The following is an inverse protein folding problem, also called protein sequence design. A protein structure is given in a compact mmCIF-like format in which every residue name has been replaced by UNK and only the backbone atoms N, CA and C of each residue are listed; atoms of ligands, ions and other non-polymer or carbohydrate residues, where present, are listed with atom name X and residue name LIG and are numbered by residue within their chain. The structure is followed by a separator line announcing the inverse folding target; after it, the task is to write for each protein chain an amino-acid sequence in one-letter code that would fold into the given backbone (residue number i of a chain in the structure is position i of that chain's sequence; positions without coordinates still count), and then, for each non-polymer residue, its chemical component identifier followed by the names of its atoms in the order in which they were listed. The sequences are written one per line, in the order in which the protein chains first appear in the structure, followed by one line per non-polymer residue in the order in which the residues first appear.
data_IF_750488965440
#
_entry.id   IF_750488965440
#
_cell.length_a   1.000
_cell.length_b   1.000
_cell.length_c   1.000
_cell.angle_alpha   90.00
_cell.angle_beta   90.00
_cell.angle_gamma   90.00
#
_symmetry.space_group_name_H-M   'P 1'
#
loop_
_entity.id
_entity.type
_entity.pdbx_description
1 polymer ?
#
# COMPACT_ATOMS: atom_id res chain seq x y z
N UNK A 1 36.50 73.59 -33.27
CA UNK A 1 35.28 72.78 -32.87
C UNK A 1 35.31 72.69 -31.39
N UNK A 2 34.45 73.08 -30.70
CA UNK A 2 34.29 72.74 -29.38
C UNK A 2 34.16 71.21 -28.58
N UNK A 3 35.50 70.43 -28.18
CA UNK A 3 35.59 68.96 -27.92
C UNK A 3 34.45 69.06 -26.22
N UNK A 4 33.73 70.34 -25.95
CA UNK A 4 32.90 69.60 -24.68
C UNK A 4 31.65 69.06 -25.38
N UNK A 5 31.34 69.31 -26.75
CA UNK A 5 30.09 68.62 -26.99
C UNK A 5 29.95 67.61 -27.46
N UNK A 6 31.19 67.06 -27.61
CA UNK A 6 31.27 64.92 -28.37
C UNK A 6 31.49 64.56 -26.63
N UNK A 7 31.86 65.16 -25.29
CA UNK A 7 32.07 64.28 -24.25
C UNK A 7 30.43 64.52 -23.48
N UNK A 8 29.93 65.06 -23.94
CA UNK A 8 28.29 65.30 -23.06
C UNK A 8 27.64 63.96 -24.00
N UNK A 9 28.11 64.28 -25.31
CA UNK A 9 27.27 63.13 -26.36
C UNK A 9 27.46 61.62 -26.24
N UNK A 10 28.83 61.49 -25.77
CA UNK A 10 29.07 60.17 -25.24
C UNK A 10 28.52 59.77 -23.81
N UNK A 11 29.16 60.54 -22.78
CA UNK A 11 27.95 60.55 -21.62
C UNK A 11 26.61 60.12 -21.53
N UNK A 12 25.94 61.20 -22.52
CA UNK A 12 24.56 60.39 -22.71
C UNK A 12 24.08 59.51 -23.43
N UNK A 13 24.90 58.54 -24.12
CA UNK A 13 24.74 57.88 -24.90
C UNK A 13 25.33 56.13 -23.95
N UNK A 14 26.07 56.72 -23.05
CA UNK A 14 26.32 55.42 -22.17
C UNK A 14 25.84 54.96 -20.95
N UNK A 15 25.38 56.56 -20.90
CA UNK A 15 24.00 56.45 -19.74
C UNK A 15 22.59 55.91 -20.11
N UNK A 16 22.39 56.02 -21.44
CA UNK A 16 21.27 55.53 -22.11
C UNK A 16 20.93 53.80 -22.25
N UNK A 17 22.53 53.26 -22.42
CA UNK A 17 22.93 51.53 -22.25
C UNK A 17 22.55 51.39 -21.11
N UNK A 18 23.31 52.16 -19.50
CA UNK A 18 23.00 51.79 -18.85
C UNK A 18 21.68 51.27 -18.16
N UNK A 19 20.85 52.23 -18.50
CA UNK A 19 19.19 52.29 -17.71
C UNK A 19 18.21 51.39 -18.87
N UNK A 20 19.16 51.37 -20.16
CA UNK A 20 18.07 49.87 -20.87
C UNK A 20 18.56 48.85 -20.36
N UNK A 21 19.93 48.64 -20.32
CA UNK A 21 20.45 47.00 -19.42
C UNK A 21 19.77 46.80 -18.01
N UNK A 22 19.94 47.95 -17.33
CA UNK A 22 19.05 47.88 -16.00
C UNK A 22 17.64 47.52 -16.16
N UNK A 23 16.93 48.47 -16.88
CA UNK A 23 15.78 48.00 -17.39
C UNK A 23 15.43 46.78 -17.68
N UNK A 24 16.25 45.75 -18.67
CA UNK A 24 15.97 44.86 -18.86
C UNK A 24 16.45 43.72 -17.78
N UNK A 25 17.28 44.21 -17.00
CA UNK A 25 17.71 42.85 -15.93
C UNK A 25 16.53 42.98 -14.47
N UNK A 26 15.76 44.49 -14.65
CA UNK A 26 14.33 44.75 -13.95
C UNK A 26 13.33 43.63 -14.44
N UNK A 27 13.30 43.24 -15.51
CA UNK A 27 12.18 42.68 -16.16
C UNK A 27 12.04 41.11 -16.46
N UNK A 28 13.95 40.92 -16.47
CA UNK A 28 13.90 39.12 -16.36
C UNK A 28 13.91 38.80 -14.97
N UNK A 29 14.32 39.68 -13.61
CA UNK A 29 14.28 39.62 -12.55
C UNK A 29 12.83 39.94 -11.58
N UNK A 30 11.78 40.14 -12.58
CA UNK A 30 10.29 40.17 -12.06
C UNK A 30 9.86 38.85 -12.94
N UNK A 31 9.95 38.78 -14.42
CA UNK A 31 9.90 37.12 -14.54
C UNK A 31 10.06 36.05 -13.94
N UNK A 32 11.45 35.93 -13.58
CA UNK A 32 12.10 34.88 -13.02
C UNK A 32 11.07 34.68 -11.44
N UNK A 33 11.01 36.01 -10.87
CA UNK A 33 10.38 35.31 -9.98
C UNK A 33 8.77 34.94 -9.70
N UNK A 34 8.01 35.54 -10.77
CA UNK A 34 6.53 34.86 -11.36
C UNK A 34 6.54 33.46 -11.10
N UNK A 35 7.68 32.80 -11.97
CA UNK A 35 7.92 31.74 -12.60
C UNK A 35 8.12 30.85 -10.66
N UNK A 36 8.54 31.22 -10.15
CA UNK A 36 9.25 30.28 -8.58
C UNK A 36 7.15 30.43 -8.27
N UNK A 37 6.88 31.03 -8.30
CA UNK A 37 5.40 30.79 -7.67
C UNK A 37 4.47 30.14 -8.15
N UNK A 38 4.41 29.43 -9.29
CA UNK A 38 3.85 27.99 -10.30
C UNK A 38 4.05 26.92 -9.15
N UNK A 39 4.75 26.71 -7.99
CA UNK A 39 5.26 25.08 -7.46
C UNK A 39 4.20 25.41 -6.12
N UNK A 40 2.72 24.85 -6.07
CA UNK A 40 2.30 24.30 -5.18
C UNK A 40 0.94 24.06 -5.53
N UNK A 41 0.48 23.32 -7.05
CA UNK A 41 -0.59 22.92 -7.27
C UNK A 41 -1.03 21.52 -6.26
N UNK A 42 -1.68 21.56 -4.92
CA UNK A 42 -2.25 20.59 -3.97
C UNK A 42 -3.38 20.12 -5.06
N UNK A 43 -3.23 18.86 -5.25
CA UNK A 43 -4.11 18.15 -5.50
C UNK A 43 -5.11 18.05 -4.61
N UNK A 44 -6.59 18.26 -4.92
CA UNK A 44 -7.77 17.92 -3.68
C UNK A 44 -7.70 16.22 -3.68
N UNK A 45 -6.49 15.60 -2.72
CA UNK A 45 -6.59 14.41 -2.27
C UNK A 45 -8.20 13.96 -1.97
N UNK A 46 -8.71 13.11 -2.88
CA UNK A 46 -10.18 12.48 -2.48
C UNK A 46 -10.37 11.97 -0.75
N UNK A 47 -10.59 12.75 -0.28
CA UNK A 47 -10.46 12.55 1.42
C UNK A 47 -11.23 11.15 1.63
N UNK A 48 -10.84 9.93 1.24
CA UNK A 48 -11.78 9.05 1.38
C UNK A 48 -11.44 8.15 2.07
N UNK A 49 -11.70 8.98 3.32
CA UNK A 49 -11.08 8.18 4.91
C UNK A 49 -11.87 7.10 5.27
N UNK A 50 -13.37 7.23 4.35
CA UNK A 50 -13.86 5.60 4.56
C UNK A 50 -12.89 4.40 4.06
N UNK A 51 -12.63 4.62 2.84
CA UNK A 51 -11.34 3.27 2.26
C UNK A 51 -10.02 3.53 3.84
N UNK A 52 -10.04 4.00 3.93
CA UNK A 52 -8.76 3.73 5.16
C UNK A 52 -9.33 3.15 6.32
N UNK A 53 -10.15 3.09 6.80
CA UNK A 53 -10.39 2.29 8.11
C UNK A 53 -10.29 0.90 7.69
N UNK A 54 -9.57 0.24 9.04
CA UNK A 54 -9.06 -1.03 8.65
C UNK A 54 -8.91 -1.62 10.28
N UNK A 55 -9.08 -2.86 10.35
CA UNK A 55 -9.76 -3.63 12.06
C UNK A 55 -8.87 -4.99 11.67
N UNK A 56 -7.63 -5.14 12.44
CA UNK A 56 -6.90 -6.26 12.97
C UNK A 56 -7.00 -7.33 13.78
N UNK A 57 -7.18 -8.31 13.77
CA UNK A 57 -6.81 -9.39 15.06
C UNK A 57 -5.84 -9.94 14.95
N UNK A 58 -4.63 -10.47 15.87
CA UNK A 58 -4.19 -11.57 15.54
C UNK A 58 -4.07 -12.72 16.91
N UNK A 59 -3.84 -14.05 16.58
CA UNK A 59 -4.32 -15.13 17.78
C UNK A 59 -3.19 -16.18 16.64
N UNK A 60 -2.83 -16.67 18.47
CA UNK A 60 -1.51 -17.91 18.19
C UNK A 60 -0.26 -17.18 18.99
N UNK A 61 0.39 -18.62 18.72
CA UNK A 61 1.76 -18.26 19.82
C UNK A 61 2.88 -18.31 18.46
N UNK A 62 3.27 -16.77 18.34
CA UNK A 62 4.46 -15.82 17.62
C UNK A 62 5.49 -16.47 17.93
N UNK A 63 6.23 -17.10 19.05
CA UNK A 63 7.32 -16.94 19.72
C UNK A 63 7.57 -18.69 18.90
N UNK A 64 6.71 -20.02 19.62
CA UNK A 64 6.82 -20.69 18.71
C UNK A 64 7.11 -20.56 16.95
N UNK A 65 6.83 -19.82 16.61
CA UNK A 65 7.01 -19.69 14.99
C UNK A 65 8.84 -19.30 15.12
N UNK A 66 8.93 -18.07 16.08
CA UNK A 66 10.59 -17.63 15.75
C UNK A 66 11.53 -18.47 16.19
N UNK A 67 11.44 -19.27 17.12
CA UNK A 67 11.91 -20.21 17.25
C UNK A 67 12.00 -21.74 16.74
N UNK A 68 11.23 -21.46 16.09
CA UNK A 68 11.33 -23.16 15.20
C UNK A 68 11.40 -22.99 13.62
N UNK A 69 10.79 -22.08 12.91
CA UNK A 69 10.31 -21.95 11.82
C UNK A 69 11.02 -20.98 10.74
N UNK A 70 11.80 -21.79 10.01
CA UNK A 70 12.58 -21.12 8.84
C UNK A 70 12.09 -21.22 7.60
N UNK A 71 11.73 -22.76 7.07
CA UNK A 71 11.29 -23.26 5.98
C UNK A 71 9.05 -23.51 5.76
N UNK A 72 9.28 -22.17 4.72
CA UNK A 72 7.78 -22.83 4.53
C UNK A 72 7.08 -23.26 3.07
N UNK A 73 5.97 -23.30 3.27
CA UNK A 73 5.61 -23.77 1.86
C UNK A 73 4.46 -23.66 2.30
N UNK A 74 4.08 -23.07 0.97
CA UNK A 74 2.03 -22.70 0.28
C UNK A 74 1.01 -24.08 0.91
N UNK A 75 -0.07 -23.67 1.91
CA UNK A 75 -0.64 -24.67 2.50
C UNK A 75 -1.71 -24.77 0.86
N UNK A 76 -1.92 -26.74 0.55
CA UNK A 76 -2.27 -27.00 -0.37
C UNK A 76 -3.64 -26.98 -0.77
N UNK A 77 -4.78 -26.21 0.94
CA UNK A 77 -6.09 -26.04 -0.11
C UNK A 77 -6.24 -24.24 0.67
N UNK A 78 -5.44 -23.95 1.22
CA UNK A 78 -6.04 -22.67 1.70
C UNK A 78 -5.26 -21.31 1.61
N UNK A 79 -5.62 -21.16 0.05
CA UNK A 79 -5.41 -19.95 -1.33
C UNK A 79 -6.71 -20.10 -1.75
N UNK A 80 -7.48 -19.38 -0.67
CA UNK A 80 -8.96 -19.46 -1.06
C UNK A 80 -9.36 -17.56 -1.23
N UNK A 81 -10.31 -16.89 -2.54
CA UNK A 81 -10.66 -16.28 -3.00
C UNK A 81 -12.47 -16.17 -2.43
N UNK A 82 -13.13 -15.38 -2.57
CA UNK A 82 -14.65 -15.35 -2.54
C UNK A 82 -14.94 -13.91 -2.74
N UNK A 83 -15.32 -13.03 -4.13
CA UNK A 83 -15.69 -12.22 -4.09
C UNK A 83 -16.94 -12.57 -5.52
N UNK A 84 -17.57 -11.23 -5.40
CA UNK A 84 -18.85 -11.52 -5.97
C UNK A 84 -18.74 -11.70 -7.84
N UNK A 85 -17.34 -10.90 -8.15
CA UNK A 85 -16.91 -11.65 -9.52
C UNK A 85 -15.84 -12.48 -9.69
N UNK A 86 -15.73 -13.61 -9.85
CA UNK A 86 -15.03 -14.53 -10.04
C UNK A 86 -13.44 -14.86 -11.08
N UNK A 87 -13.77 -13.79 -12.35
CA UNK A 87 -12.93 -13.41 -13.31
C UNK A 87 -11.72 -12.85 -12.51
N UNK A 88 -11.75 -11.83 -11.26
CA UNK A 88 -10.52 -11.31 -11.13
C UNK A 88 -10.00 -12.12 -9.50
N UNK A 89 -10.68 -13.56 -9.66
CA UNK A 89 -10.17 -13.96 -8.14
C UNK A 89 -8.80 -14.80 -8.79
N UNK A 90 -8.35 -15.17 -9.89
CA UNK A 90 -7.09 -15.80 -10.44
C UNK A 90 -6.25 -14.46 -9.98
N UNK A 91 -6.11 -13.38 -10.37
CA UNK A 91 -5.04 -12.75 -10.46
C UNK A 91 -5.33 -11.84 -8.83
N UNK A 92 -6.03 -11.73 -7.97
CA UNK A 92 -6.51 -11.30 -6.65
C UNK A 92 -5.35 -12.19 -5.90
N UNK A 93 -5.62 -13.63 -5.81
CA UNK A 93 -4.71 -14.33 -5.79
C UNK A 93 -3.14 -14.21 -5.68
N UNK A 94 -3.01 -14.41 -7.22
CA UNK A 94 -1.40 -13.99 -7.35
C UNK A 94 -1.00 -12.75 -6.98
N UNK A 95 -1.81 -11.62 -6.95
CA UNK A 95 -1.43 -10.34 -6.14
C UNK A 95 -1.20 -11.12 -4.26
N UNK A 96 -1.90 -10.71 -3.93
CA UNK A 96 -1.65 -11.52 -2.51
C UNK A 96 -0.31 -12.23 -2.00
N UNK A 97 -0.58 -13.68 -3.35
CA UNK A 97 0.33 -14.86 -2.92
C UNK A 97 1.89 -14.09 -2.91
N UNK A 98 1.74 -13.09 -4.04
CA UNK A 98 3.27 -12.49 -4.19
C UNK A 98 3.85 -11.26 -2.79
N UNK A 99 2.85 -10.82 -2.74
CA UNK A 99 3.11 -9.79 -1.46
C UNK A 99 2.89 -10.39 -0.57
N UNK A 100 2.41 -11.95 -0.10
CA UNK A 100 2.90 -12.72 1.20
C UNK A 100 4.37 -12.91 1.58
N UNK A 101 4.77 -13.51 0.09
CA UNK A 101 5.71 -14.29 -0.60
C UNK A 101 6.96 -13.18 -0.02
N UNK A 102 6.59 -11.95 -0.39
CA UNK A 102 8.01 -11.24 -0.95
C UNK A 102 8.17 -10.67 1.23
N UNK A 103 7.03 -10.04 1.56
CA UNK A 103 6.74 -9.83 2.39
C UNK A 103 7.84 -10.70 3.67
N UNK A 104 7.00 -12.14 3.73
CA UNK A 104 7.99 -13.23 4.40
C UNK A 104 9.30 -13.53 4.39
N UNK A 105 9.81 -13.36 3.44
CA UNK A 105 11.22 -13.46 2.31
C UNK A 105 12.46 -12.46 3.56
N UNK A 106 11.33 -11.06 3.17
CA UNK A 106 12.46 -9.96 3.29
C UNK A 106 12.30 -9.97 5.11
N UNK A 107 11.44 -11.16 5.89
CA UNK A 107 11.65 -11.32 7.41
C UNK A 107 12.47 -12.58 7.38
N UNK A 108 13.23 -13.22 6.68
CA UNK A 108 14.04 -14.22 6.79
C UNK A 108 13.16 -15.51 6.84
N UNK A 109 11.95 -15.47 6.23
CA UNK A 109 11.72 -17.31 5.76
C UNK A 109 11.86 -17.96 4.32
N UNK A 110 12.36 -18.97 4.11
CA UNK A 110 12.51 -19.33 2.83
C UNK A 110 11.18 -20.49 2.39
N UNK A 111 10.73 -19.87 1.39
CA UNK A 111 9.65 -20.57 0.65
C UNK A 111 10.39 -22.02 -0.07
N UNK A 112 10.00 -23.18 0.11
CA UNK A 112 10.14 -24.37 0.04
C UNK A 112 8.97 -25.44 -0.74
N UNK A 113 9.43 -26.26 -1.76
CA UNK A 113 7.72 -27.37 -1.92
C UNK A 113 7.75 -28.09 -1.03
N UNK A 114 6.41 -28.47 -1.44
CA UNK A 114 5.37 -29.06 -0.34
C UNK A 114 6.47 -30.22 0.02
N UNK A 115 7.27 -31.42 -1.26
CA UNK A 115 7.74 -32.66 -0.87
C UNK A 115 9.34 -32.20 0.14
N UNK A 116 9.26 -31.12 0.48
CA UNK A 116 10.94 -30.45 1.36
C UNK A 116 10.21 -30.66 2.18
N UNK A 117 9.88 -31.23 3.11
CA UNK A 117 9.51 -31.01 4.54
C UNK A 117 9.29 -29.35 5.31
N UNK A 118 8.46 -28.52 4.82
CA UNK A 118 8.44 -27.32 5.17
C UNK A 118 8.45 -27.30 6.89
N UNK A 119 8.68 -26.74 7.63
CA UNK A 119 8.66 -26.07 8.86
C UNK A 119 6.93 -25.91 9.49
N UNK A 120 6.41 -24.93 8.20
CA UNK A 120 5.03 -24.52 8.69
C UNK A 120 4.04 -24.33 7.04
N UNK A 121 3.26 -24.60 6.68
CA UNK A 121 2.46 -24.23 5.67
C UNK A 121 1.87 -22.65 6.16
N UNK A 122 2.25 -22.09 4.90
CA UNK A 122 1.67 -20.34 4.54
C UNK A 122 0.05 -20.43 3.88
N UNK A 123 -1.26 -20.47 4.86
CA UNK A 123 -2.42 -20.35 3.92
C UNK A 123 -2.98 -18.19 3.80
N UNK A 124 -3.57 -18.19 3.05
CA UNK A 124 -4.15 -17.07 3.12
C UNK A 124 -5.85 -17.34 2.43
N UNK A 125 -6.81 -16.58 2.57
CA UNK A 125 -8.59 -16.68 1.98
C UNK A 125 -8.97 -15.04 2.30
N UNK A 126 -9.42 -14.29 1.16
CA UNK A 126 -10.05 -13.14 0.96
C UNK A 126 -11.71 -13.77 0.65
N UNK A 127 -12.22 -12.54 1.39
CA UNK A 127 -13.81 -12.60 0.77
C UNK A 127 -14.38 -11.27 1.08
N UNK A 128 -15.56 -10.82 0.39
CA UNK A 128 -16.22 -9.87 0.34
C UNK A 128 -17.60 -10.57 1.32
N UNK A 129 -18.12 -9.39 1.81
CA UNK A 129 -18.85 -9.26 3.11
C UNK A 129 -20.25 -10.18 2.77
N UNK A 130 -20.51 -9.85 1.34
CA UNK A 130 -21.53 -10.20 -0.04
C UNK A 130 -21.59 -11.88 0.32
N UNK A 131 -20.51 -12.42 0.44
CA UNK A 131 -19.99 -13.92 0.06
C UNK A 131 -19.62 -14.73 1.36
N UNK A 132 -19.34 -14.29 2.39
CA UNK A 132 -18.93 -14.51 4.09
C UNK A 132 -19.97 -13.90 4.81
N UNK A 133 -20.23 -14.00 5.44
CA UNK A 133 -20.84 -12.56 6.74
C UNK A 133 -19.24 -13.10 7.79
N UNK A 134 -19.37 -12.06 8.91
CA UNK A 134 -18.69 -11.99 10.17
C UNK A 134 -18.97 -13.54 10.81
N UNK A 135 -19.88 -13.92 10.81
CA UNK A 135 -20.56 -14.91 11.64
C UNK A 135 -20.42 -16.45 11.19
N UNK A 136 -20.43 -16.26 10.19
CA UNK A 136 -19.74 -17.11 9.25
C UNK A 136 -18.54 -16.97 9.65
N UNK A 137 -17.49 -15.95 9.27
CA UNK A 137 -16.02 -15.83 9.20
C UNK A 137 -15.64 -16.75 10.40
N UNK A 138 -16.72 -15.93 11.69
CA UNK A 138 -16.19 -16.27 13.25
C UNK A 138 -16.43 -18.03 13.93
N UNK A 139 -17.35 -18.89 13.12
CA UNK A 139 -18.26 -20.07 13.05
C UNK A 139 -16.81 -20.80 12.32
N UNK A 140 -15.96 -20.52 11.01
CA UNK A 140 -14.79 -21.04 10.72
C UNK A 140 -13.37 -21.06 11.41
N UNK A 141 -13.14 -19.40 11.71
CA UNK A 141 -11.75 -18.77 12.14
C UNK A 141 -11.42 -19.35 13.19
N UNK A 142 -13.04 -18.76 14.19
CA UNK A 142 -12.62 -18.78 15.43
C UNK A 142 -12.61 -17.34 15.98
N UNK A 143 -12.35 -16.11 14.96
CA UNK A 143 -11.81 -15.11 15.73
C UNK A 143 -12.22 -14.20 14.34
N UNK A 144 -13.16 -12.71 14.97
CA UNK A 144 -13.48 -11.76 13.65
C UNK A 144 -13.01 -10.15 14.62
N UNK A 145 -12.16 -8.93 13.76
CA UNK A 145 -11.89 -8.13 14.39
C UNK A 145 -12.77 -6.96 14.48
N UNK A 146 -14.30 -7.24 13.96
CA UNK A 146 -15.60 -6.12 13.15
C UNK A 146 -15.13 -5.21 12.80
N UNK A 147 -15.57 -4.90 11.65
CA UNK A 147 -15.57 -3.36 11.27
C UNK A 147 -16.99 -2.87 11.25
N UNK A 148 -17.32 -1.81 11.88
CA UNK A 148 -18.37 -0.83 11.74
C UNK A 148 -18.47 -0.15 10.09
N UNK A 149 -19.34 -0.63 9.93
CA UNK A 149 -20.29 0.10 8.63
C UNK A 149 -20.98 1.23 8.52
N UNK A 150 -20.76 2.18 10.02
CA UNK A 150 -21.73 3.22 10.32
C UNK A 150 -20.91 4.38 9.77
N UNK A 151 -21.87 5.16 8.88
CA UNK A 151 -21.36 6.45 8.10
C UNK A 151 -20.12 6.02 6.82
N UNK A 152 -20.84 4.64 6.66
CA UNK A 152 -20.01 4.41 5.32
C UNK A 152 -21.00 4.52 4.05
N UNK A 153 -20.39 4.87 2.44
CA UNK A 153 -21.08 4.75 2.13
C UNK A 153 -21.31 3.42 1.18
N UNK A 154 -22.41 3.48 0.52
CA UNK A 154 -23.05 2.17 -0.16
C UNK A 154 -22.20 1.37 -1.35
N UNK A 155 -21.21 2.46 -1.91
CA UNK A 155 -20.75 2.10 -3.09
C UNK A 155 -18.77 1.04 -2.26
N UNK A 156 -18.95 1.17 -0.91
CA UNK A 156 -18.01 0.23 -0.11
C UNK A 156 -18.72 -1.05 0.44
N UNK A 157 -18.06 -1.77 0.27
CA UNK A 157 -18.06 -3.01 1.12
C UNK A 157 -16.67 -3.75 1.88
N UNK A 158 -17.35 -4.13 2.91
CA UNK A 158 -16.17 -5.00 3.94
C UNK A 158 -15.95 -6.39 3.23
N UNK A 159 -14.67 -5.65 3.25
CA UNK A 159 -13.96 -7.40 2.64
C UNK A 159 -12.75 -8.22 3.76
N UNK A 160 -12.63 -9.07 3.92
CA UNK A 160 -11.59 -9.53 4.74
C UNK A 160 -10.64 -10.28 4.43
N UNK A 161 -9.39 -10.07 5.07
CA UNK A 161 -8.65 -11.51 4.53
C UNK A 161 -7.81 -11.76 6.01
N UNK A 162 -7.63 -13.05 5.44
CA UNK A 162 -7.19 -14.19 6.82
C UNK A 162 -5.46 -14.21 6.02
N UNK A 163 -4.64 -14.81 7.11
CA UNK A 163 -3.57 -14.88 7.10
C UNK A 163 -3.27 -16.13 8.01
N UNK A 164 -2.49 -17.19 7.95
CA UNK A 164 -2.48 -18.51 9.00
C UNK A 164 -1.15 -19.19 8.68
N UNK A 165 -0.50 -19.53 9.65
CA UNK A 165 0.13 -20.55 9.82
C UNK A 165 -0.41 -21.89 10.10
N UNK A 166 0.02 -23.55 9.41
CA UNK A 166 0.02 -24.70 9.94
C UNK A 166 1.42 -25.12 10.62
N UNK A 167 1.31 -26.25 11.37
CA UNK A 167 2.07 -27.04 10.89
C UNK A 167 1.56 -28.53 10.75
N UNK A 168 2.33 -29.23 9.36
CA UNK A 168 2.41 -30.07 8.35
C UNK A 168 1.10 -31.03 8.91
N UNK A 169 1.21 -31.03 10.40
CA UNK A 169 -0.16 -32.27 10.72
C UNK A 169 -1.37 -31.49 11.39
N UNK A 170 -1.11 -30.58 11.46
CA UNK A 170 -2.38 -29.64 12.15
C UNK A 170 -3.04 -28.72 11.25
N UNK A 171 -4.62 -28.87 11.08
CA UNK A 171 -5.78 -28.11 10.64
C UNK A 171 -5.73 -27.05 11.36
N UNK A 172 -5.75 -26.73 12.73
CA UNK A 172 -5.44 -25.78 12.97
C UNK A 172 -4.33 -25.04 13.25
N UNK A 173 -4.57 -23.76 12.92
CA UNK A 173 -3.55 -22.46 12.91
C UNK A 173 -2.61 -22.63 13.73
N UNK A 174 -1.52 -22.74 13.76
CA UNK A 174 -0.76 -21.85 15.43
C UNK A 174 -0.69 -21.09 15.15
N UNK A 175 -0.13 -19.80 14.24
CA UNK A 175 -0.43 -18.35 14.20
C UNK A 175 -1.27 -17.96 12.76
N UNK A 176 -1.99 -16.92 13.22
CA UNK A 176 -3.36 -16.35 12.38
C UNK A 176 -3.43 -14.52 12.29
N UNK A 177 -3.80 -14.19 11.30
CA UNK A 177 -3.95 -12.69 11.86
C UNK A 177 -5.50 -12.30 10.70
N UNK A 178 -6.33 -11.76 11.20
CA UNK A 178 -7.64 -11.51 10.43
C UNK A 178 -7.70 -10.20 10.41
N UNK A 179 -7.74 -9.09 8.97
CA UNK A 179 -7.61 -7.56 8.56
C UNK A 179 -9.19 -7.72 8.21
N UNK A 180 -9.74 -6.55 8.53
CA UNK A 180 -11.04 -6.19 7.58
C UNK A 180 -11.10 -4.51 7.53
N UNK A 181 -11.26 -4.31 6.23
CA UNK A 181 -11.19 -3.67 5.88
C UNK A 181 -12.79 -2.78 4.56
N UNK A 182 -12.35 -1.40 4.22
CA UNK A 182 -13.38 -1.26 3.18
C UNK A 182 -12.73 -1.57 1.71
N UNK A 183 -13.56 -1.96 0.89
CA UNK A 183 -12.93 -1.94 -0.87
C UNK A 183 -14.16 -1.46 -1.55
N UNK A 184 -13.67 -0.56 -2.59
CA UNK A 184 -15.26 -0.54 -3.75
C UNK A 184 -15.35 -1.67 -4.71
N UNK A 185 -16.39 -2.49 -4.67
CA UNK A 185 -16.49 -3.97 -5.58
C UNK A 185 -16.62 -3.03 -7.26
N UNK A 186 -15.79 -3.72 -8.08
CA UNK A 186 -15.93 -3.08 -9.30
C UNK A 186 -14.55 -2.28 -10.06
N UNK A 187 -14.37 -1.54 -9.00
CA UNK A 187 -12.80 -1.35 -9.08
C UNK A 187 -11.81 -1.92 -9.91
N UNK A 188 -10.72 -1.96 -11.07
CA UNK A 188 -9.60 -2.40 -11.57
C UNK A 188 -8.99 -2.54 -10.39
N UNK A 189 -8.49 -4.63 -10.77
CA UNK A 189 -7.55 -4.87 -9.81
C UNK A 189 -5.99 -4.44 -10.13
N UNK A 190 -5.42 -3.69 -10.78
CA UNK A 190 -4.31 -3.15 -11.07
C UNK A 190 -4.22 -1.76 -10.33
N UNK A 191 -4.94 -1.02 -9.67
CA UNK A 191 -5.03 -0.16 -8.77
C UNK A 191 -4.87 -0.44 -7.08
N UNK A 192 -4.77 -2.10 -7.00
CA UNK A 192 -5.21 -2.29 -5.58
C UNK A 192 -3.63 -3.04 -5.21
N UNK A 193 -2.80 -3.24 -6.49
CA UNK A 193 -1.26 -4.06 -5.93
C UNK A 193 -0.73 -3.39 -4.86
N UNK A 194 -0.45 -1.87 -4.51
CA UNK A 194 0.67 -1.48 -4.00
C UNK A 194 -0.40 -1.46 -2.30
N UNK A 195 -1.94 -1.69 -2.38
CA UNK A 195 -2.58 -2.04 -0.90
C UNK A 195 -2.77 -3.30 -0.72
N UNK A 196 -2.36 -4.20 -1.45
CA UNK A 196 -2.10 -5.90 -1.14
C UNK A 196 -0.39 -5.65 -0.25
N UNK A 197 0.37 -5.15 -0.67
CA UNK A 197 1.48 -4.91 -0.07
C UNK A 197 1.74 -4.48 1.00
N UNK A 198 1.19 -3.56 1.21
CA UNK A 198 0.82 -2.32 2.81
C UNK A 198 0.09 -3.19 3.90
N UNK A 199 -0.99 -3.98 3.15
CA UNK A 199 -1.41 -4.83 4.02
C UNK A 199 -1.14 -6.32 4.48
N UNK A 200 -0.26 -6.59 3.58
CA UNK A 200 0.65 -7.82 3.88
C UNK A 200 1.54 -7.34 4.79
N UNK A 201 2.33 -6.24 5.10
CA UNK A 201 3.23 -5.99 5.56
C UNK A 201 2.64 -5.63 7.37
N UNK A 202 1.52 -4.76 6.92
CA UNK A 202 0.67 -4.77 8.59
C UNK A 202 0.62 -5.98 9.09
N UNK A 203 -0.34 -7.13 8.27
CA UNK A 203 -0.89 -8.16 8.62
C UNK A 203 0.42 -9.06 9.57
N UNK A 204 1.62 -9.23 8.96
CA UNK A 204 2.47 -10.16 9.24
C UNK A 204 3.35 -9.24 10.08
N UNK A 205 3.38 -7.99 10.57
CA UNK A 205 4.25 -7.01 11.20
C UNK A 205 4.10 -7.96 12.75
N UNK A 206 3.41 -8.48 13.60
CA UNK A 206 3.24 -9.50 15.10
C UNK A 206 4.06 -10.33 14.74
N UNK A 207 4.29 -11.13 13.32
CA UNK A 207 5.15 -11.93 12.94
C UNK A 207 6.75 -11.68 13.25
N UNK A 208 7.46 -12.13 14.24
CA UNK A 208 8.68 -12.33 14.21
C UNK A 208 9.52 -12.43 13.22
N UNK A 209 10.88 -11.60 12.79
CA UNK A 209 11.76 -12.13 11.62
C UNK A 209 12.59 -13.43 11.87
N UNK A 210 13.26 -14.44 11.06
CA UNK A 210 13.76 -15.08 11.14
C UNK A 210 15.25 -14.91 11.75
N UNK A 211 15.80 -15.27 12.99
CA UNK A 211 17.18 -14.87 13.62
C UNK A 211 18.18 -16.24 12.92
#
# INVERSE_FOLDING_TARGET
MPVDSMWRFVRYVYKKEQYFMATIARSVLIVLTTLLMMACTHTPQENNAQTKRLTMVVAGDANYVEAHVKRVAWHPTLLTIRTANKMNDAQLQEHMRSALQSTLEQKGYQFVGVEEQPDMYVGFAMALESEISDSEILQKVGLVPGLSTIGVDKKFEKGSVLVALFKPQSQVATWQTLAQGFTEPGKHVADRDERFATLTQLMLTPLPAVQ
#
